data_IF_038742623199
#
_entry.id   IF_038742623199
#
_cell.length_a   1.000
_cell.length_b   1.000
_cell.length_c   1.000
_cell.angle_alpha   90.00
_cell.angle_beta   90.00
_cell.angle_gamma   90.00
#
_symmetry.space_group_name_H-M   'P 1'
#
loop_
_entity.id
_entity.type
_entity.pdbx_description
1 polymer ?
#
# COMPACT_ATOMS: atom_id res chain seq x y z
N UNK A 1 -0.41 -4.73 7.87
CA UNK A 1 0.40 -5.39 7.48
C UNK A 1 0.87 -6.02 8.46
N UNK A 2 1.22 -7.49 9.24
CA UNK A 2 2.11 -8.01 10.18
C UNK A 2 3.47 -8.61 10.04
N UNK A 3 3.84 -8.76 8.64
CA UNK A 3 5.28 -9.13 7.97
C UNK A 3 5.02 -8.55 6.64
N UNK A 4 6.64 -7.72 6.50
CA UNK A 4 6.56 -6.66 5.11
C UNK A 4 7.47 -7.79 4.18
N UNK A 5 8.36 -8.49 4.91
CA UNK A 5 9.23 -9.25 4.26
C UNK A 5 9.30 -11.09 4.54
N UNK A 6 8.64 -11.85 3.93
CA UNK A 6 8.29 -11.82 2.33
C UNK A 6 7.17 -11.03 2.31
N UNK A 7 6.92 -9.94 1.31
CA UNK A 7 5.24 -9.42 1.25
C UNK A 7 4.42 -10.14 0.72
N UNK A 8 2.99 -10.23 1.50
CA UNK A 8 2.17 -11.11 1.77
C UNK A 8 0.80 -10.71 0.75
N UNK A 9 1.78 -11.08 -0.91
CA UNK A 9 0.81 -10.21 -2.46
C UNK A 9 -0.58 -11.06 -2.63
N UNK A 10 -0.58 -12.01 -2.08
CA UNK A 10 -1.84 -12.85 -2.88
C UNK A 10 -3.06 -12.71 -1.71
N UNK A 11 -2.57 -12.28 -0.58
CA UNK A 11 -3.62 -12.22 0.93
C UNK A 11 -3.95 -11.14 0.98
N UNK A 12 -2.95 -10.07 0.12
CA UNK A 12 -3.41 -8.69 0.03
C UNK A 12 -4.37 -8.31 -1.10
N UNK A 13 -3.78 -8.98 -2.48
CA UNK A 13 -4.91 -9.20 -3.28
C UNK A 13 -6.44 -9.59 -3.10
N UNK A 14 -6.25 -10.86 -2.33
CA UNK A 14 -7.78 -11.42 -2.06
C UNK A 14 -8.65 -10.29 -1.01
N UNK A 15 -7.68 -10.05 -0.08
CA UNK A 15 -8.36 -9.11 1.10
C UNK A 15 -8.99 -8.00 0.19
N UNK A 16 -8.24 -7.19 -0.76
CA UNK A 16 -8.91 -5.94 -1.49
C UNK A 16 -9.29 -6.01 -3.02
N UNK A 17 -9.65 -7.37 -3.15
CA UNK A 17 -10.19 -7.83 -4.50
C UNK A 17 -11.71 -6.91 -4.89
N UNK A 18 -12.10 -6.78 -4.06
CA UNK A 18 -13.68 -5.78 -3.75
C UNK A 18 -14.00 -4.26 -3.73
N UNK A 19 -12.69 -3.86 -3.59
CA UNK A 19 -12.62 -2.42 -3.13
C UNK A 19 -12.67 -1.40 -4.71
N UNK A 20 -12.97 -0.39 -4.26
CA UNK A 20 -13.34 0.59 -5.89
C UNK A 20 -12.04 1.19 -5.25
N UNK A 21 -11.44 2.22 -4.42
CA UNK A 21 -10.25 2.46 -3.91
C UNK A 21 -9.75 2.28 -2.67
N UNK A 22 -8.00 2.36 -2.81
CA UNK A 22 -7.26 1.83 -1.54
C UNK A 22 -6.32 2.97 -1.42
N UNK A 23 -5.98 3.59 -0.24
CA UNK A 23 -5.42 4.96 0.28
C UNK A 23 -4.79 3.66 1.64
N UNK A 24 -3.39 3.81 1.41
CA UNK A 24 -2.10 3.32 1.65
C UNK A 24 -1.41 4.20 2.59
N UNK A 25 -1.31 4.36 3.82
CA UNK A 25 -0.66 5.30 4.86
C UNK A 25 0.63 4.33 4.98
N UNK A 26 1.67 5.37 4.77
CA UNK A 26 3.13 5.18 5.11
C UNK A 26 4.04 6.22 5.69
N UNK A 27 4.61 5.54 7.09
CA UNK A 27 5.34 6.07 8.15
C UNK A 27 6.30 6.82 7.74
N UNK A 28 6.89 6.69 6.27
CA UNK A 28 8.04 6.94 5.71
C UNK A 28 8.34 8.41 4.78
N UNK A 29 8.91 8.93 4.42
CA UNK A 29 9.10 10.06 3.99
C UNK A 29 10.19 9.79 2.70
N UNK A 30 10.07 9.27 1.63
CA UNK A 30 11.27 8.90 0.94
C UNK A 30 12.06 10.46 -0.16
N UNK A 31 11.29 11.29 0.13
CA UNK A 31 12.13 12.49 0.09
C UNK A 31 11.50 12.73 -1.78
N UNK A 32 10.51 12.41 -2.09
CA UNK A 32 10.76 12.53 -3.68
C UNK A 32 10.11 11.42 -4.42
N UNK A 33 10.00 9.97 -3.97
CA UNK A 33 9.93 8.78 -3.97
C UNK A 33 8.77 8.48 -3.27
N UNK A 34 8.29 7.18 -4.13
CA UNK A 34 7.08 7.23 -3.26
C UNK A 34 7.35 6.01 -2.07
N UNK A 35 6.41 5.94 -0.80
CA UNK A 35 6.37 5.01 0.13
C UNK A 35 6.83 3.24 -0.44
N UNK A 36 7.08 2.98 0.61
CA UNK A 36 7.82 1.72 0.00
C UNK A 36 6.36 0.76 0.56
N UNK A 37 5.73 1.30 1.26
CA UNK A 37 4.18 -0.12 1.60
C UNK A 37 3.24 0.42 0.60
N UNK A 38 3.22 1.78 -0.10
CA UNK A 38 2.64 1.97 -1.63
C UNK A 38 2.88 1.43 -2.49
N UNK A 39 4.34 1.27 -2.58
CA UNK A 39 4.80 0.21 -3.92
C UNK A 39 4.54 -0.80 -3.75
N UNK A 40 4.23 -1.48 -3.02
CA UNK A 40 4.09 -2.90 -2.60
C UNK A 40 2.44 -3.36 -2.86
N UNK A 41 2.05 -2.50 -2.06
CA UNK A 41 0.60 -2.94 -2.09
C UNK A 41 -0.27 -2.19 -3.49
N UNK A 42 0.30 -1.26 -4.65
CA UNK A 42 0.46 -0.68 -5.95
C UNK A 42 0.42 -2.14 -6.77
N UNK A 43 1.82 -2.86 -6.75
CA UNK A 43 2.57 -3.95 -7.10
C UNK A 43 1.15 -5.52 -7.31
N UNK A 44 1.15 -6.04 -5.73
CA UNK A 44 -0.13 -6.66 -5.35
C UNK A 44 -1.22 -6.46 -6.09
N UNK A 45 -1.61 -5.71 -5.94
CA UNK A 45 -3.44 -4.71 -7.15
C UNK A 45 -3.14 -4.34 -8.60
N UNK A 46 -2.26 -4.23 -8.97
CA UNK A 46 -1.61 -3.91 -10.21
C UNK A 46 -1.98 -5.61 -11.23
N UNK A 47 -1.97 -6.45 -10.49
CA UNK A 47 -2.25 -7.38 -11.11
C UNK A 47 -3.34 -8.20 -10.77
N UNK A 48 -4.23 -7.55 -10.18
CA UNK A 48 -5.64 -7.62 -9.84
C UNK A 48 -6.51 -7.92 -10.95
N UNK A 49 -7.76 -8.40 -10.76
CA UNK A 49 -8.78 -8.04 -12.15
C UNK A 49 -9.27 -6.79 -12.02
N UNK A 50 -9.83 -5.80 -10.83
CA UNK A 50 -10.60 -5.24 -10.45
C UNK A 50 -9.93 -3.59 -10.31
N UNK A 51 -8.50 -3.80 -10.16
CA UNK A 51 -7.26 -2.48 -10.49
C UNK A 51 -7.49 -1.17 -9.93
N UNK A 52 -8.01 -1.34 -8.49
CA UNK A 52 -8.36 -0.53 -7.91
C UNK A 52 -7.83 1.09 -7.74
N UNK A 53 -8.01 2.20 -7.89
CA UNK A 53 -7.41 3.44 -7.44
C UNK A 53 -6.59 3.19 -6.26
N UNK A 54 -4.93 3.34 -6.05
CA UNK A 54 -4.14 3.01 -5.29
C UNK A 54 -3.59 4.77 -4.82
N UNK A 55 -3.50 5.10 -3.85
CA UNK A 55 -3.45 6.31 -3.58
C UNK A 55 -2.41 6.52 -2.46
N UNK A 56 -1.47 6.55 -2.07
CA UNK A 56 -0.15 6.85 -0.68
C UNK A 56 -0.64 8.32 -0.27
N UNK A 57 -0.26 8.11 1.07
CA UNK A 57 -0.14 9.08 2.09
C UNK A 57 0.63 9.00 3.09
N UNK A 58 1.33 9.70 3.62
CA UNK A 58 2.36 10.31 4.04
C UNK A 58 1.75 10.29 5.89
N UNK A 59 2.05 9.41 6.79
CA UNK A 59 1.62 10.11 8.07
C UNK A 59 2.15 9.85 9.21
N UNK A 60 2.09 10.15 10.17
CA UNK A 60 2.88 9.55 11.07
C UNK A 60 4.23 9.78 11.49
N UNK A 61 5.13 10.85 11.12
CA UNK A 61 6.48 11.29 10.68
C UNK A 61 7.06 11.79 12.36
N UNK A 62 7.55 11.77 12.96
CA UNK A 62 8.08 12.21 14.11
C UNK A 62 7.37 12.15 14.96
N UNK A 63 6.23 11.34 15.49
CA UNK A 63 5.29 11.22 16.60
C UNK A 63 3.85 12.56 16.25
N UNK A 64 3.96 12.98 15.22
CA UNK A 64 3.45 13.68 14.77
C UNK A 64 1.49 12.81 14.30
N UNK A 65 0.51 12.99 14.92
CA UNK A 65 -1.05 12.29 15.05
C UNK A 65 -0.81 12.96 13.10
#
# INVERSE_FOLDING_TARGET
IRSFSPFPYDEVREALANTKAIAVTDRSSPGGAMGAFFNEVSAAMYTSVNRPIVTGFVYGLGESD
#
